data_IF_655524438468
#
_entry.id   IF_655524438468
#
_cell.length_a   1.000
_cell.length_b   1.000
_cell.length_c   1.000
_cell.angle_alpha   90.00
_cell.angle_beta   90.00
_cell.angle_gamma   90.00
#
_symmetry.space_group_name_H-M   'P 1'
#
loop_
_entity.id
_entity.type
_entity.pdbx_description
1 polymer ?
#
# COMPACT_ATOMS: atom_id res chain seq x y z
N UNK A 1 10.36 3.39 -5.64
CA UNK A 1 10.20 2.87 -7.32
C UNK A 1 11.43 2.86 -8.10
N UNK A 2 12.23 3.84 -8.20
CA UNK A 2 13.79 3.82 -8.48
C UNK A 2 14.72 3.00 -8.52
N UNK A 3 14.67 2.24 -7.55
CA UNK A 3 14.79 1.24 -7.32
C UNK A 3 14.73 -0.76 -7.82
N UNK A 4 13.33 -0.30 -8.14
CA UNK A 4 12.69 -1.91 -8.85
C UNK A 4 13.07 -1.30 -10.33
N UNK A 5 13.92 -0.20 -11.19
CA UNK A 5 14.47 -0.55 -12.10
C UNK A 5 15.77 -1.22 -12.20
N UNK A 6 16.54 -1.64 -10.95
CA UNK A 6 17.56 -2.34 -10.72
C UNK A 6 17.25 -4.22 -11.06
N UNK A 7 15.99 -4.58 -11.10
CA UNK A 7 15.92 -5.53 -11.27
C UNK A 7 15.61 -5.82 -12.84
N UNK A 8 15.91 -4.87 -13.50
CA UNK A 8 15.80 -4.71 -15.45
C UNK A 8 16.96 -5.63 -15.63
N UNK A 9 17.98 -5.35 -14.50
CA UNK A 9 19.64 -5.82 -14.81
C UNK A 9 20.11 -6.64 -14.97
N UNK A 10 19.30 -7.85 -14.59
CA UNK A 10 19.31 -9.31 -14.50
C UNK A 10 18.25 -10.14 -15.45
N UNK A 11 17.79 -11.40 -15.59
CA UNK A 11 17.00 -12.44 -15.92
C UNK A 11 15.92 -12.53 -14.81
N UNK A 12 14.74 -12.02 -15.16
CA UNK A 12 14.36 -12.27 -16.33
C UNK A 12 13.70 -11.11 -17.52
N UNK A 13 13.24 -9.93 -16.32
CA UNK A 13 13.27 -8.49 -16.93
C UNK A 13 13.87 -8.12 -17.91
N UNK A 14 15.39 -8.54 -17.80
CA UNK A 14 16.62 -7.76 -18.91
C UNK A 14 16.31 -9.07 -20.29
N UNK A 15 15.18 -9.60 -20.37
CA UNK A 15 14.51 -9.79 -22.10
C UNK A 15 14.36 -8.65 -22.41
N UNK A 16 13.31 -7.82 -21.95
CA UNK A 16 12.29 -7.50 -22.16
C UNK A 16 12.64 -6.40 -22.72
N UNK A 17 12.29 -5.79 -24.22
CA UNK A 17 12.49 -4.70 -25.08
C UNK A 17 11.68 -3.66 -24.19
N UNK A 18 12.54 -2.32 -24.62
CA UNK A 18 11.33 -1.47 -24.21
C UNK A 18 9.86 -1.13 -24.33
N UNK A 19 9.70 -1.56 -25.76
CA UNK A 19 8.76 -1.64 -26.13
C UNK A 19 7.65 -2.90 -25.19
N UNK A 20 8.35 -3.61 -24.93
CA UNK A 20 7.89 -4.98 -24.30
C UNK A 20 7.59 -4.21 -23.18
N UNK A 21 8.38 -3.94 -22.32
CA UNK A 21 8.38 -3.31 -20.43
C UNK A 21 6.91 -1.98 -20.87
N UNK A 22 6.64 -1.54 -22.03
CA UNK A 22 6.12 -0.31 -22.06
C UNK A 22 4.50 -1.17 -22.26
N UNK A 23 4.48 -1.62 -22.96
CA UNK A 23 3.29 -3.03 -23.04
C UNK A 23 2.70 -3.82 -21.68
N UNK A 24 3.50 -4.14 -21.08
CA UNK A 24 3.20 -4.81 -20.09
C UNK A 24 2.96 -3.74 -18.68
N UNK A 25 3.27 -2.62 -18.75
CA UNK A 25 3.16 -1.52 -18.25
C UNK A 25 1.74 -0.88 -18.31
N UNK A 26 1.46 -0.57 -19.54
CA UNK A 26 -0.06 -0.44 -20.09
C UNK A 26 -1.22 -1.27 -19.89
N UNK A 27 -0.69 -2.72 -19.66
CA UNK A 27 -1.49 -3.99 -19.67
C UNK A 27 -2.23 -3.85 -18.15
N UNK A 28 -0.97 -4.19 -17.48
CA UNK A 28 -1.08 -4.15 -16.52
C UNK A 28 -1.50 -2.98 -15.44
N UNK A 29 -1.48 -1.81 -15.72
CA UNK A 29 -2.58 -0.46 -15.64
C UNK A 29 -3.75 -0.39 -15.82
N UNK A 30 -3.95 -1.11 -16.96
CA UNK A 30 -5.50 -1.51 -17.72
C UNK A 30 -6.04 -2.14 -16.33
N UNK A 31 -5.75 -3.43 -16.32
CA UNK A 31 -6.22 -4.62 -15.37
C UNK A 31 -6.38 -3.92 -14.06
N UNK A 32 -5.48 -3.22 -13.60
CA UNK A 32 -4.96 -2.66 -11.90
C UNK A 32 -6.81 -1.41 -11.57
N UNK A 33 -6.80 -0.62 -13.43
CA UNK A 33 -7.62 0.31 -12.74
C UNK A 33 -9.27 -0.17 -13.21
N UNK A 34 -9.09 -1.41 -14.27
CA UNK A 34 -10.47 -2.42 -14.23
C UNK A 34 -10.91 -2.73 -13.34
N UNK A 35 -10.00 -3.83 -12.25
CA UNK A 35 -10.31 -4.11 -10.53
C UNK A 35 -10.42 -3.12 -9.80
N UNK A 36 -10.16 -1.76 -9.98
CA UNK A 36 -10.50 -0.44 -9.00
C UNK A 36 -11.97 -0.07 -8.97
N UNK A 37 -12.57 -0.25 -10.34
CA UNK A 37 -13.55 0.21 -11.06
C UNK A 37 -14.63 0.58 -9.87
N UNK A 38 -14.75 -0.82 -9.07
CA UNK A 38 -16.02 -1.02 -8.29
C UNK A 38 -15.66 -0.31 -6.92
N UNK A 39 -14.54 -0.03 -6.81
CA UNK A 39 -13.92 0.43 -5.32
C UNK A 39 -14.13 2.27 -5.71
N UNK A 40 -14.33 3.14 -7.12
CA UNK A 40 -14.10 4.22 -7.36
C UNK A 40 -14.88 5.15 -6.13
N UNK A 41 -15.89 4.79 -5.58
CA UNK A 41 -17.10 5.28 -5.05
C UNK A 41 -16.32 5.87 -3.58
N UNK A 42 -15.31 4.62 -3.21
CA UNK A 42 -15.09 5.18 -1.88
C UNK A 42 -13.93 5.76 -1.93
N UNK A 43 -13.29 6.25 -3.29
CA UNK A 43 -12.01 7.28 -3.33
C UNK A 43 -12.83 8.70 -3.59
N UNK A 44 -14.15 8.59 -4.12
CA UNK A 44 -14.52 10.21 -4.49
C UNK A 44 -15.69 10.55 -3.65
N UNK A 45 -16.15 9.84 -2.35
CA UNK A 45 -16.53 9.85 -1.50
C UNK A 45 -15.68 10.24 -0.13
N UNK A 46 -14.42 10.45 -0.40
CA UNK A 46 -13.37 10.72 0.80
C UNK A 46 -13.44 12.42 0.75
N UNK A 47 -13.09 12.72 2.32
CA UNK A 47 -12.98 14.18 2.34
C UNK A 47 -11.62 14.23 1.25
N UNK A 48 -10.61 14.03 1.68
CA UNK A 48 -9.66 14.08 0.91
C UNK A 48 -9.27 13.08 -0.05
N UNK A 49 -9.44 12.91 -1.22
CA UNK A 49 -8.71 11.72 -1.90
C UNK A 49 -7.21 12.08 -2.22
N UNK A 50 -6.43 13.36 -1.96
CA UNK A 50 -5.35 13.07 -2.41
C UNK A 50 -4.47 12.34 -0.86
N UNK A 51 -4.87 12.69 -0.06
CA UNK A 51 -4.02 12.24 1.26
C UNK A 51 -4.48 10.64 1.40
N UNK A 52 -5.62 10.52 1.05
CA UNK A 52 -6.13 8.81 1.17
C UNK A 52 -5.13 8.22 -0.06
N UNK A 53 -4.82 8.62 -1.02
CA UNK A 53 -4.17 8.20 -2.01
C UNK A 53 -2.77 8.42 -1.30
N UNK A 54 -2.09 9.10 -1.22
CA UNK A 54 -0.93 9.28 -0.79
C UNK A 54 -0.51 7.68 0.62
N UNK A 55 -1.45 8.12 1.41
CA UNK A 55 -1.01 7.50 3.07
C UNK A 55 -1.28 5.94 2.51
N UNK A 56 -2.51 5.61 1.55
CA UNK A 56 -2.30 4.05 0.80
C UNK A 56 -1.23 3.33 0.15
N UNK A 57 -0.21 4.84 -0.49
CA UNK A 57 0.98 3.94 -1.10
C UNK A 57 2.33 3.92 -0.04
N UNK A 58 1.75 4.53 0.65
CA UNK A 58 3.07 4.46 1.73
C UNK A 58 2.73 3.41 2.67
N UNK A 59 1.44 2.82 3.23
CA UNK A 59 0.98 1.69 3.86
C UNK A 59 1.64 0.57 2.86
N UNK A 60 0.96 0.49 1.87
CA UNK A 60 1.60 -0.47 0.79
C UNK A 60 3.20 -0.89 0.37
N UNK A 61 3.72 0.20 0.16
CA UNK A 61 5.27 -0.11 0.45
C UNK A 61 6.01 -0.15 1.33
N UNK A 62 5.25 0.15 3.13
CA UNK A 62 5.90 -0.21 3.93
C UNK A 62 5.87 -1.41 4.14
N UNK A 63 4.25 -2.21 4.17
CA UNK A 63 4.14 -3.16 4.31
C UNK A 63 5.13 -4.19 3.38
N UNK A 64 5.43 -4.44 2.15
CA UNK A 64 6.25 -5.26 1.43
C UNK A 64 7.66 -5.01 1.89
N UNK A 65 7.89 -3.78 2.34
CA UNK A 65 9.90 -3.61 2.91
C UNK A 65 9.70 -4.58 4.08
N UNK A 66 8.65 -4.62 4.98
CA UNK A 66 8.38 -5.56 6.33
C UNK A 66 8.50 -6.54 5.88
N UNK A 67 8.06 -7.10 4.86
CA UNK A 67 7.97 -8.71 4.18
C UNK A 67 7.33 -9.26 4.50
N UNK A 68 6.01 -8.76 4.27
CA UNK A 68 4.41 -8.29 4.74
C UNK A 68 4.11 -8.83 6.34
N UNK A 69 4.78 -8.24 6.97
CA UNK A 69 3.88 -8.41 8.36
C UNK A 69 3.49 -6.76 8.82
N UNK A 70 2.57 -6.60 9.36
CA UNK A 70 2.12 -5.40 10.15
C UNK A 70 3.11 -5.12 11.09
N UNK A 71 3.86 -4.54 11.59
CA UNK A 71 4.18 -4.11 12.97
C UNK A 71 3.29 -3.15 13.55
N UNK A 72 2.41 -3.76 14.43
CA UNK A 72 1.58 -2.53 15.49
C UNK A 72 2.00 -1.26 15.40
N UNK A 73 1.69 -0.50 15.13
CA UNK A 73 1.87 0.69 15.78
C UNK A 73 1.51 0.71 17.27
N UNK A 74 2.64 1.20 17.86
CA UNK A 74 2.51 1.53 19.41
C UNK A 74 2.20 2.40 19.56
N UNK A 75 0.75 2.58 19.62
CA UNK A 75 0.31 3.93 20.00
C UNK A 75 0.51 3.99 21.94
N UNK A 76 1.55 5.71 21.60
CA UNK A 76 1.91 5.51 23.49
C UNK A 76 0.68 5.91 24.44
N UNK A 77 -0.47 6.21 23.93
CA UNK A 77 -1.86 6.21 24.28
C UNK A 77 -2.44 4.67 24.58
N UNK A 78 -2.02 3.67 23.95
CA UNK A 78 -2.84 2.43 24.25
C UNK A 78 -2.42 1.63 25.97
N UNK A 79 -1.19 2.26 26.44
CA UNK A 79 -0.98 2.16 28.12
C UNK A 79 -1.78 2.62 28.67
N UNK A 80 -2.33 3.81 28.15
CA UNK A 80 -2.89 4.77 28.95
C UNK A 80 -4.29 4.26 29.05
N UNK A 81 -5.19 3.65 28.27
CA UNK A 81 -6.41 3.22 28.02
C UNK A 81 -6.13 1.92 28.74
N UNK A 82 -5.18 1.23 28.53
CA UNK A 82 -5.60 -0.24 29.24
C UNK A 82 -5.63 -0.24 30.72
N UNK A 83 -4.77 0.58 31.39
CA UNK A 83 -5.11 1.22 32.92
C UNK A 83 -6.98 1.41 33.32
N UNK A 84 -7.30 2.35 32.12
CA UNK A 84 -8.53 2.82 32.52
C UNK A 84 -9.93 1.53 32.53
N UNK A 85 -9.47 0.43 31.40
CA UNK A 85 -9.96 -0.54 31.09
C UNK A 85 -10.10 -1.20 32.24
N UNK A 86 -8.94 -1.79 32.73
CA UNK A 86 -8.58 -3.04 33.83
C UNK A 86 -9.39 -2.36 35.31
N UNK A 87 -9.78 -0.59 35.50
CA UNK A 87 -10.72 -0.07 36.70
C UNK A 87 -11.76 -0.28 36.64
N UNK A 88 -12.33 -0.15 35.39
CA UNK A 88 -13.61 -0.58 34.95
C UNK A 88 -14.18 -2.00 34.87
N UNK A 89 -13.46 -2.84 34.77
CA UNK A 89 -13.51 -4.08 35.38
C UNK A 89 -13.47 -5.05 36.48
N UNK A 90 -12.92 -4.01 37.48
CA UNK A 90 -12.35 -3.96 39.22
C UNK A 90 -13.89 -3.40 39.55
N UNK A 91 -15.00 -3.01 38.74
CA UNK A 91 -16.24 -2.63 39.58
C UNK A 91 -17.26 -3.54 39.46
#
# INVERSE_FOLDING_TARGET
>A
EGGDFADTLYPMLSYLTFWMSAGKWVVEGIETRAQLLDSDGLLRNSSDPYVMVREAYFQRHDFIANGGSLKPEENPNAKAIQGELDEIDSQ
#
